data_IF_740455923513
#
_entry.id   IF_740455923513
#
_cell.length_a   1.000
_cell.length_b   1.000
_cell.length_c   1.000
_cell.angle_alpha   90.00
_cell.angle_beta   90.00
_cell.angle_gamma   90.00
#
_symmetry.space_group_name_H-M   'P 1'
#
loop_
_entity.id
_entity.type
_entity.pdbx_description
1 polymer ?
#
# COMPACT_ATOMS: atom_id res chain seq x y z
N UNK A 1 -79.69 -22.14 22.58
CA UNK A 1 -79.13 -21.25 22.49
C UNK A 1 -77.42 -21.45 23.05
N UNK A 2 -76.89 -22.39 21.87
CA UNK A 2 -75.68 -21.45 20.95
C UNK A 2 -74.61 -21.97 21.77
N UNK A 3 -73.81 -22.50 20.97
CA UNK A 3 -72.43 -23.05 21.14
C UNK A 3 -71.71 -21.81 19.84
N UNK A 4 -70.58 -21.60 20.46
CA UNK A 4 -69.19 -21.06 19.55
C UNK A 4 -67.92 -20.87 21.24
N UNK A 5 -67.15 -21.83 20.90
CA UNK A 5 -65.69 -21.82 21.04
C UNK A 5 -65.13 -21.45 20.18
N UNK A 6 -64.60 -20.12 20.09
CA UNK A 6 -63.63 -19.55 19.14
C UNK A 6 -62.78 -19.87 18.89
N UNK A 7 -61.97 -20.15 17.94
CA UNK A 7 -60.61 -20.02 16.75
C UNK A 7 -59.45 -19.66 18.05
N UNK A 8 -58.60 -19.96 18.62
CA UNK A 8 -57.26 -20.20 18.87
C UNK A 8 -56.81 -21.27 17.96
N UNK A 9 -56.55 -21.12 16.54
CA UNK A 9 -55.45 -21.61 15.80
C UNK A 9 -54.06 -21.00 15.92
N UNK A 10 -52.87 -21.17 16.78
CA UNK A 10 -51.60 -20.77 16.89
C UNK A 10 -51.35 -21.43 15.40
N UNK A 11 -50.96 -20.35 14.15
CA UNK A 11 -50.25 -20.20 13.40
C UNK A 11 -48.28 -19.89 13.64
N UNK A 12 -47.96 -21.61 14.76
CA UNK A 12 -46.72 -20.60 14.52
C UNK A 12 -45.58 -20.76 13.29
N UNK A 13 -44.61 -20.37 13.12
CA UNK A 13 -44.02 -19.81 12.20
C UNK A 13 -43.44 -21.55 11.66
N UNK A 14 -44.16 -22.07 10.37
CA UNK A 14 -43.52 -23.78 9.61
C UNK A 14 -42.45 -23.43 9.28
N UNK A 15 -41.38 -23.47 9.60
CA UNK A 15 -39.82 -23.83 9.25
C UNK A 15 -39.84 -24.52 7.57
N UNK A 16 -39.79 -23.39 6.99
CA UNK A 16 -39.94 -23.31 5.42
C UNK A 16 -38.39 -24.63 4.92
N UNK A 17 -39.50 -25.89 4.44
CA UNK A 17 -38.25 -26.64 4.17
C UNK A 17 -37.16 -26.13 3.36
N UNK A 18 -35.82 -26.98 3.75
CA UNK A 18 -34.70 -26.28 2.92
C UNK A 18 -34.63 -26.19 1.92
N UNK A 19 -34.16 -24.63 1.10
CA UNK A 19 -34.40 -24.75 0.04
C UNK A 19 -33.19 -25.46 -0.83
N UNK A 20 -33.13 -25.62 -2.14
CA UNK A 20 -32.57 -26.40 -2.98
C UNK A 20 -30.68 -25.91 -3.05
N UNK A 21 -30.85 -24.89 -2.18
CA UNK A 21 -29.39 -24.11 -2.55
C UNK A 21 -29.27 -23.92 -1.07
N UNK A 22 -29.99 -24.65 0.43
CA UNK A 22 -29.15 -24.63 1.54
C UNK A 22 -27.99 -25.16 1.67
N UNK A 23 -27.11 -24.29 2.69
CA UNK A 23 -26.08 -24.68 2.91
C UNK A 23 -24.96 -24.71 1.69
N UNK A 24 -25.27 -23.85 0.19
CA UNK A 24 -24.85 -23.67 -1.00
C UNK A 24 -24.11 -22.07 -0.60
N UNK A 25 -22.88 -21.82 -0.40
CA UNK A 25 -22.25 -20.71 -0.38
C UNK A 25 -21.78 -20.03 -1.70
N UNK A 26 -21.80 -18.63 -1.75
CA UNK A 26 -20.79 -17.64 -3.02
C UNK A 26 -19.24 -18.75 -3.29
N UNK A 27 -19.50 -18.77 -4.31
CA UNK A 27 -18.16 -19.32 -4.81
C UNK A 27 -18.04 -20.95 -4.58
N UNK A 28 -19.08 -21.33 -4.05
CA UNK A 28 -18.72 -22.69 -4.63
C UNK A 28 -19.85 -23.41 -5.74
N UNK A 29 -18.72 -24.40 -5.81
CA UNK A 29 -18.84 -25.18 -7.39
C UNK A 29 -20.06 -26.23 -7.39
N UNK A 30 -21.04 -26.07 -7.95
CA UNK A 30 -22.20 -26.69 -8.18
C UNK A 30 -22.72 -27.39 -9.49
N UNK A 31 -23.39 -28.48 -9.22
CA UNK A 31 -24.27 -29.29 -10.37
C UNK A 31 -25.22 -29.39 -9.74
N UNK A 32 -26.55 -28.36 -10.55
CA UNK A 32 -27.78 -28.08 -10.80
C UNK A 32 -28.08 -28.94 -11.70
N UNK A 33 -29.45 -29.63 -11.26
CA UNK A 33 -30.25 -29.91 -12.29
C UNK A 33 -31.44 -29.02 -12.44
N UNK A 34 -31.70 -28.96 -13.44
CA UNK A 34 -33.09 -27.65 -14.06
C UNK A 34 -33.62 -28.76 -13.83
N UNK A 35 -35.35 -28.12 -14.11
CA UNK A 35 -36.66 -28.96 -14.03
C UNK A 35 -36.45 -29.67 -15.85
N UNK A 36 -35.89 -28.61 -16.73
CA UNK A 36 -35.79 -29.17 -18.21
C UNK A 36 -34.79 -30.67 -18.01
N UNK A 37 -34.76 -31.02 -17.18
CA UNK A 37 -33.51 -32.25 -16.88
C UNK A 37 -32.43 -32.11 -17.11
N UNK A 38 -31.82 -31.10 -17.57
CA UNK A 38 -29.95 -31.02 -18.01
C UNK A 38 -29.63 -30.58 -16.37
N UNK A 39 -28.65 -31.22 -16.52
CA UNK A 39 -27.55 -30.65 -15.29
C UNK A 39 -26.40 -30.03 -15.88
N UNK A 40 -26.48 -29.02 -15.22
CA UNK A 40 -25.41 -27.55 -15.45
C UNK A 40 -24.67 -27.42 -14.47
N UNK A 41 -23.24 -27.53 -14.46
CA UNK A 41 -22.34 -27.19 -13.72
C UNK A 41 -21.44 -26.21 -13.79
N UNK A 42 -21.14 -25.50 -12.52
CA UNK A 42 -20.71 -24.14 -12.41
C UNK A 42 -20.56 -23.59 -11.11
N UNK A 43 -19.83 -22.68 -11.31
CA UNK A 43 -19.66 -21.74 -9.59
C UNK A 43 -20.56 -21.15 -9.35
N UNK A 44 -20.92 -20.48 -8.24
CA UNK A 44 -22.72 -19.80 -8.27
C UNK A 44 -22.16 -18.97 -7.52
N UNK A 45 -22.53 -17.86 -7.88
CA UNK A 45 -22.60 -16.07 -8.06
C UNK A 45 -23.75 -15.59 -7.22
N UNK A 46 -23.83 -15.06 -6.57
CA UNK A 46 -24.77 -14.08 -5.44
C UNK A 46 -24.68 -12.70 -5.79
N UNK A 47 -25.52 -12.21 -6.85
CA UNK A 47 -25.74 -10.51 -7.26
C UNK A 47 -27.33 -10.30 -6.71
N UNK A 48 -27.34 -8.86 -6.29
CA UNK A 48 -28.50 -8.71 -5.73
C UNK A 48 -29.39 -9.63 -5.35
N UNK A 49 -29.25 -10.55 -4.20
CA UNK A 49 -29.74 -11.81 -3.73
C UNK A 49 -30.31 -12.42 -5.19
N UNK A 50 -29.97 -12.51 -6.31
CA UNK A 50 -29.97 -13.28 -7.52
C UNK A 50 -29.40 -14.54 -7.07
N UNK A 51 -28.95 -15.71 -7.57
CA UNK A 51 -28.64 -16.58 -7.98
C UNK A 51 -28.10 -17.28 -9.30
N UNK A 52 -26.71 -16.98 -9.44
CA UNK A 52 -25.69 -17.44 -11.24
C UNK A 52 -24.91 -18.07 -11.06
N UNK A 53 -25.03 -19.15 -12.04
CA UNK A 53 -24.03 -20.41 -12.06
C UNK A 53 -23.08 -19.67 -13.43
N UNK A 54 -22.11 -19.46 -12.86
CA UNK A 54 -20.72 -18.89 -14.22
C UNK A 54 -20.27 -20.65 -14.11
N UNK A 55 -20.44 -20.78 -15.86
CA UNK A 55 -19.98 -22.09 -16.49
C UNK A 55 -18.77 -21.65 -17.43
N UNK A 56 -17.77 -22.64 -17.13
CA UNK A 56 -16.40 -22.22 -18.36
C UNK A 56 -16.88 -22.96 -19.52
N UNK A 57 -17.09 -21.70 -20.63
CA UNK A 57 -17.13 -22.17 -22.06
C UNK A 57 -16.47 -21.23 -22.83
N UNK A 58 -14.96 -22.51 -23.37
CA UNK A 58 -13.88 -21.75 -24.07
C UNK A 58 -14.81 -21.24 -25.44
N UNK A 59 -16.14 -21.97 -26.15
CA UNK A 59 -16.17 -20.92 -27.20
C UNK A 59 -17.45 -19.48 -26.94
N UNK A 60 -17.61 -19.54 -25.37
CA UNK A 60 -18.12 -18.07 -25.09
C UNK A 60 -17.33 -17.28 -25.32
N UNK A 61 -17.63 -15.54 -25.90
CA UNK A 61 -16.54 -14.40 -26.32
C UNK A 61 -16.44 -14.19 -24.78
N UNK A 62 -16.19 -14.53 -23.74
CA UNK A 62 -15.04 -14.26 -22.59
C UNK A 62 -14.99 -15.74 -21.71
N UNK A 63 -14.43 -16.87 -22.58
CA UNK A 63 -14.33 -17.82 -21.91
C UNK A 63 -15.15 -18.59 -20.85
N UNK A 64 -16.56 -17.63 -20.53
CA UNK A 64 -17.62 -18.08 -19.72
C UNK A 64 -18.92 -17.84 -20.19
N UNK A 65 -20.12 -18.62 -19.84
CA UNK A 65 -20.69 -18.48 -19.92
C UNK A 65 -22.19 -18.21 -18.54
N UNK A 66 -22.84 -17.08 -18.77
CA UNK A 66 -23.72 -17.66 -17.21
C UNK A 66 -25.16 -17.78 -17.17
N UNK A 67 -25.68 -18.97 -16.39
CA UNK A 67 -26.76 -19.37 -16.14
C UNK A 67 -27.63 -18.58 -15.19
N UNK A 68 -28.85 -18.19 -15.03
CA UNK A 68 -29.83 -17.68 -14.15
C UNK A 68 -29.98 -16.33 -14.73
N UNK A 69 -30.89 -15.52 -13.63
CA UNK A 69 -31.44 -16.19 -12.50
C UNK A 69 -31.82 -17.16 -12.28
N UNK A 70 -31.28 -18.27 -11.66
CA UNK A 70 -32.12 -19.67 -11.18
C UNK A 70 -32.91 -19.14 -9.95
N UNK A 71 -34.77 -19.61 -10.54
CA UNK A 71 -35.29 -19.51 -9.64
C UNK A 71 -35.48 -21.16 -8.70
N UNK A 72 -36.28 -20.95 -7.29
CA UNK A 72 -36.26 -22.42 -6.70
C UNK A 72 -37.27 -23.23 -7.50
N UNK A 73 -37.85 -22.68 -8.12
CA UNK A 73 -38.98 -23.54 -8.86
C UNK A 73 -38.29 -24.47 -9.95
N UNK A 74 -37.67 -23.82 -10.58
CA UNK A 74 -36.83 -24.18 -11.82
C UNK A 74 -35.23 -25.52 -11.73
N UNK A 75 -35.43 -25.56 -10.12
CA UNK A 75 -34.18 -26.53 -9.83
C UNK A 75 -34.72 -27.58 -8.87
N UNK A 76 -34.58 -29.04 -9.07
CA UNK A 76 -34.58 -30.05 -9.08
C UNK A 76 -33.93 -30.53 -7.97
N UNK A 77 -32.68 -30.45 -7.97
CA UNK A 77 -31.36 -31.08 -7.41
C UNK A 77 -30.12 -29.80 -7.47
N UNK A 78 -29.55 -29.76 -6.28
CA UNK A 78 -28.23 -29.27 -6.42
C UNK A 78 -27.49 -30.08 -5.44
N UNK A 79 -26.02 -30.12 -5.96
CA UNK A 79 -24.85 -31.12 -5.41
C UNK A 79 -24.13 -30.08 -5.77
N UNK A 80 -23.17 -30.12 -4.05
CA UNK A 80 -21.80 -29.57 -3.69
C UNK A 80 -21.04 -30.32 -4.48
N UNK A 81 -20.35 -29.80 -5.39
CA UNK A 81 -19.07 -30.62 -6.46
C UNK A 81 -17.61 -29.87 -5.70
N UNK A 82 -17.65 -28.48 -5.33
CA UNK A 82 -16.41 -28.40 -3.99
C UNK A 82 -16.92 -27.02 -3.38
N UNK A 83 -16.26 -26.80 -2.03
CA UNK A 83 -17.16 -26.08 -1.49
C UNK A 83 -15.84 -24.59 -1.81
N UNK A 84 -16.37 -23.79 -1.74
CA UNK A 84 -15.63 -22.32 -1.50
C UNK A 84 -13.91 -22.32 -1.15
N UNK A 85 -14.21 -23.12 -0.29
CA UNK A 85 -12.63 -23.03 0.40
C UNK A 85 -11.48 -23.79 -0.92
N UNK A 86 -12.18 -25.45 -1.31
CA UNK A 86 -11.66 -26.04 -2.27
C UNK A 86 -11.40 -25.26 -3.83
N UNK A 87 -12.69 -24.96 -4.00
CA UNK A 87 -12.47 -23.85 -5.30
C UNK A 87 -11.33 -22.70 -5.08
N UNK A 88 -11.21 -22.02 -3.54
CA UNK A 88 -10.25 -21.04 -3.73
C UNK A 88 -8.70 -21.52 -3.48
N UNK A 89 -9.00 -22.57 -3.03
CA UNK A 89 -7.58 -23.45 -3.28
C UNK A 89 -7.06 -23.64 -4.55
N UNK A 90 -7.54 -24.45 -5.11
CA UNK A 90 -7.72 -24.53 -6.54
C UNK A 90 -7.10 -23.68 -7.52
N UNK A 91 -7.89 -21.92 -7.54
CA UNK A 91 -7.92 -21.05 -8.07
C UNK A 91 -6.43 -20.39 -7.48
N UNK A 92 -6.14 -20.93 -6.34
CA UNK A 92 -4.68 -20.22 -5.65
C UNK A 92 -3.77 -20.84 -6.01
N UNK A 93 -3.59 -22.44 -6.23
CA UNK A 93 -2.95 -23.14 -7.01
C UNK A 93 -2.29 -22.76 -8.38
N UNK A 94 -3.85 -23.05 -9.08
CA UNK A 94 -3.32 -22.14 -10.32
C UNK A 94 -2.79 -20.69 -10.66
N UNK A 95 -3.31 -19.89 -9.67
CA UNK A 95 -2.27 -18.59 -9.88
C UNK A 95 -0.89 -18.78 -9.28
N UNK A 96 -0.66 -19.56 -8.52
CA UNK A 96 0.70 -19.34 -7.64
C UNK A 96 1.45 -20.40 -8.38
N UNK A 97 0.81 -21.29 -9.20
CA UNK A 97 2.22 -22.69 -9.51
C UNK A 97 2.93 -23.33 -8.93
N UNK A 98 4.03 -23.49 -9.13
CA UNK A 98 5.00 -23.87 -8.26
C UNK A 98 5.48 -23.38 -7.40
N UNK A 99 5.25 -23.16 -5.93
CA UNK A 99 5.73 -22.89 -4.95
C UNK A 99 7.19 -22.31 -4.46
N UNK A 100 7.71 -21.56 -4.46
CA UNK A 100 9.02 -21.17 -3.80
C UNK A 100 9.32 -21.70 -2.70
N UNK A 101 8.26 -21.38 -1.48
CA UNK A 101 8.12 -22.21 -0.15
C UNK A 101 6.92 -22.79 0.00
N UNK A 102 6.99 -23.91 0.26
CA UNK A 102 6.14 -24.69 0.84
C UNK A 102 5.38 -24.76 2.17
N UNK A 103 6.51 -24.41 3.45
CA UNK A 103 5.92 -23.89 4.38
C UNK A 103 5.19 -22.46 4.75
N UNK A 104 4.20 -22.35 5.99
CA UNK A 104 3.93 -20.94 6.74
C UNK A 104 4.80 -20.00 7.25
N UNK A 105 5.02 -18.80 6.92
CA UNK A 105 5.99 -18.09 7.78
C UNK A 105 4.95 -17.87 8.97
N UNK A 106 5.83 -18.06 10.05
CA UNK A 106 5.09 -17.79 11.44
C UNK A 106 5.81 -16.61 12.47
N UNK A 107 6.96 -16.62 11.63
CA UNK A 107 7.64 -15.10 12.39
C UNK A 107 8.01 -14.10 11.50
N UNK A 108 8.73 -12.89 12.24
CA UNK A 108 8.94 -11.60 11.37
C UNK A 108 10.18 -12.31 10.86
N UNK A 109 11.12 -12.81 11.07
CA UNK A 109 12.17 -14.14 10.13
C UNK A 109 11.71 -14.36 8.75
N UNK A 110 11.28 -15.60 9.02
CA UNK A 110 10.56 -16.61 8.09
C UNK A 110 9.77 -15.14 7.28
N UNK A 111 8.81 -14.57 7.36
CA UNK A 111 7.70 -13.16 6.37
C UNK A 111 9.70 -13.18 5.32
N UNK A 112 10.16 -11.75 6.11
CA UNK A 112 11.32 -11.62 5.59
C UNK A 112 12.26 -12.35 4.57
N UNK A 113 12.58 -13.66 5.25
CA UNK A 113 13.16 -14.11 4.04
C UNK A 113 12.82 -14.63 2.74
N UNK A 114 11.27 -15.40 3.43
CA UNK A 114 10.44 -15.53 1.91
C UNK A 114 9.90 -14.84 0.76
N UNK A 115 9.91 -13.33 1.43
CA UNK A 115 9.57 -12.02 0.71
C UNK A 115 10.86 -12.25 -0.40
N UNK A 116 12.21 -11.89 0.49
CA UNK A 116 13.19 -11.15 -0.10
C UNK A 116 13.49 -12.81 -0.86
N UNK A 117 13.44 -14.15 -0.43
CA UNK A 117 13.69 -15.10 -1.65
C UNK A 117 12.91 -15.30 -2.53
N UNK A 118 11.09 -14.54 -2.53
CA UNK A 118 10.75 -14.77 -3.93
C UNK A 118 11.31 -13.63 -4.69
N UNK A 119 11.25 -12.47 -3.93
CA UNK A 119 12.09 -11.39 -4.47
C UNK A 119 12.87 -11.23 -5.65
N UNK A 120 14.39 -12.32 -5.46
CA UNK A 120 15.03 -12.58 -5.46
C UNK A 120 14.93 -13.76 -7.16
N UNK A 121 14.26 -14.50 -6.40
CA UNK A 121 13.09 -15.45 -7.91
C UNK A 121 13.10 -14.90 -8.78
N UNK A 122 12.10 -13.94 -8.19
CA UNK A 122 11.47 -12.78 -9.43
C UNK A 122 12.94 -12.40 -10.38
N UNK A 123 14.12 -11.70 -9.88
CA UNK A 123 14.57 -10.88 -10.12
C UNK A 123 15.45 -11.83 -10.93
N UNK A 124 15.91 -12.99 -10.93
CA UNK A 124 16.83 -13.71 -11.96
C UNK A 124 16.08 -13.99 -12.72
N UNK A 125 14.58 -14.10 -13.10
CA UNK A 125 14.04 -14.14 -14.31
C UNK A 125 14.70 -13.61 -15.39
N UNK A 126 15.38 -13.28 -16.67
CA UNK A 126 15.73 -12.76 -17.52
C UNK A 126 14.43 -11.87 -18.11
N UNK A 127 14.60 -10.63 -18.27
CA UNK A 127 13.49 -9.56 -19.01
C UNK A 127 12.26 -10.63 -19.91
N UNK A 128 12.84 -11.08 -20.67
CA UNK A 128 12.49 -12.37 -22.10
C UNK A 128 12.34 -13.49 -21.48
N UNK A 129 12.34 -13.39 -20.59
CA UNK A 129 12.34 -15.00 -19.72
C UNK A 129 10.84 -16.02 -19.65
N UNK A 130 10.79 -17.04 -18.97
CA UNK A 130 8.96 -17.25 -18.28
C UNK A 130 8.55 -16.72 -18.18
N UNK A 131 7.49 -15.59 -18.63
CA UNK A 131 6.38 -14.40 -18.50
C UNK A 131 5.67 -15.08 -17.55
N UNK A 132 4.98 -16.55 -17.59
CA UNK A 132 3.93 -16.90 -16.57
C UNK A 132 4.18 -17.24 -15.43
N UNK A 133 5.97 -17.85 -15.36
CA UNK A 133 6.36 -17.89 -14.24
C UNK A 133 6.56 -16.46 -13.42
N UNK A 134 6.78 -15.71 -14.00
CA UNK A 134 6.89 -14.23 -13.50
C UNK A 134 5.67 -13.91 -12.63
N UNK A 135 4.68 -13.81 -13.60
CA UNK A 135 3.33 -13.62 -13.43
C UNK A 135 3.12 -14.53 -11.71
N UNK A 136 3.30 -15.49 -11.74
CA UNK A 136 3.05 -16.47 -10.50
C UNK A 136 3.73 -16.03 -9.48
N UNK A 137 5.01 -15.80 -9.83
CA UNK A 137 5.92 -15.49 -8.36
C UNK A 137 5.36 -14.37 -7.76
N UNK A 138 5.09 -13.05 -8.84
CA UNK A 138 4.40 -11.84 -8.36
C UNK A 138 3.40 -12.25 -8.06
N UNK A 139 2.50 -13.23 -8.11
CA UNK A 139 1.37 -13.38 -7.29
C UNK A 139 1.91 -13.82 -5.84
N UNK A 140 2.78 -15.04 -5.83
CA UNK A 140 2.74 -15.11 -4.59
C UNK A 140 4.00 -14.40 -3.91
N UNK A 141 4.61 -13.29 -3.88
CA UNK A 141 4.89 -12.09 -3.29
C UNK A 141 3.90 -11.21 -2.75
N UNK A 142 3.06 -10.96 -3.92
CA UNK A 142 2.05 -10.13 -3.57
C UNK A 142 1.01 -10.22 -2.18
N UNK A 143 0.82 -11.92 -2.35
CA UNK A 143 -0.28 -12.78 -1.19
C UNK A 143 0.91 -12.46 -0.36
N UNK A 144 1.78 -13.06 -0.09
CA UNK A 144 2.88 -13.16 0.72
C UNK A 144 2.19 -11.56 1.76
N UNK A 145 2.89 -10.36 1.00
CA UNK A 145 3.08 -8.95 1.42
C UNK A 145 1.60 -8.91 1.97
N UNK A 146 0.51 -9.10 1.22
CA UNK A 146 -0.61 -8.79 1.67
C UNK A 146 -1.23 -9.58 3.26
N UNK A 147 -1.01 -10.98 3.28
CA UNK A 147 -0.98 -11.19 5.00
C UNK A 147 -0.28 -10.51 5.73
N UNK A 148 0.97 -9.71 5.91
CA UNK A 148 1.50 -8.76 6.67
C UNK A 148 1.20 -7.40 6.45
N UNK A 149 0.16 -7.12 5.36
CA UNK A 149 -0.38 -5.59 5.18
C UNK A 149 1.03 -4.50 5.08
N UNK A 150 2.12 -5.01 4.23
CA UNK A 150 3.18 -4.49 3.71
C UNK A 150 3.05 -3.64 2.54
N UNK A 151 3.11 -2.21 2.81
CA UNK A 151 2.79 -0.90 1.99
C UNK A 151 3.35 -0.98 0.31
N UNK A 152 3.23 -0.94 -0.20
CA UNK A 152 3.54 -0.90 -2.10
C UNK A 152 4.55 -0.28 -2.09
N UNK A 153 4.81 1.21 -1.27
CA UNK A 153 6.40 1.70 -1.81
C UNK A 153 7.24 0.40 -1.03
N UNK A 154 6.85 0.35 -0.06
CA UNK A 154 7.73 -0.70 0.66
C UNK A 154 7.89 -2.61 -0.14
N UNK A 155 6.92 -2.64 -0.43
CA UNK A 155 7.10 -3.75 -1.66
C UNK A 155 7.92 -3.62 -2.71
N UNK A 156 7.62 -2.34 -3.22
CA UNK A 156 8.99 -1.99 -4.16
C UNK A 156 9.98 -2.06 -3.92
N UNK A 157 10.42 -1.68 -2.98
CA UNK A 157 11.39 -1.60 -2.57
C UNK A 157 12.40 -3.14 -2.78
N UNK A 158 11.86 -4.22 -1.70
CA UNK A 158 11.97 -4.98 -2.02
C UNK A 158 12.42 -5.74 -2.82
N UNK A 159 11.73 -5.83 -4.06
CA UNK A 159 11.16 -6.14 -5.17
C UNK A 159 13.04 -5.35 -5.94
N UNK A 160 13.44 -3.99 -5.55
CA UNK A 160 14.34 -2.67 -6.37
C UNK A 160 15.63 -3.44 -5.78
N UNK A 161 15.42 -3.76 -4.15
CA UNK A 161 16.71 -4.53 -3.55
C UNK A 161 16.99 -5.91 -4.10
N UNK A 162 16.01 -6.66 -4.38
CA UNK A 162 16.57 -7.87 -4.99
C UNK A 162 16.88 -7.90 -6.53
N UNK A 163 16.26 -7.45 -7.11
CA UNK A 163 16.97 -6.49 -8.28
C UNK A 163 18.84 -6.02 -8.47
N UNK A 164 18.65 -5.23 -7.56
CA UNK A 164 19.67 -4.09 -7.57
C UNK A 164 21.07 -5.67 -6.67
N UNK A 165 20.93 -6.01 -5.86
CA UNK A 165 22.06 -7.17 -4.92
C UNK A 165 22.34 -7.81 -6.64
N UNK A 166 21.52 -8.62 -7.42
CA UNK A 166 22.13 -9.37 -8.99
C UNK A 166 22.97 -9.11 -9.61
N UNK A 167 23.21 -7.23 -9.43
CA UNK A 167 24.24 -6.22 -10.30
C UNK A 167 25.12 -5.89 -9.25
N UNK A 168 25.24 -5.67 -7.82
CA UNK A 168 26.04 -5.41 -7.76
C UNK A 168 26.84 -6.18 -5.97
N UNK A 169 26.01 -7.13 -5.67
CA UNK A 169 26.11 -7.69 -4.39
C UNK A 169 26.16 -6.95 -3.15
N UNK A 170 25.08 -5.84 -2.64
CA UNK A 170 25.39 -5.19 -1.72
C UNK A 170 23.80 -4.48 -1.58
N UNK A 171 23.44 -4.21 -0.42
CA UNK A 171 22.26 -3.41 -0.71
C UNK A 171 21.92 -2.21 -1.27
N UNK A 172 20.83 -1.45 -1.66
CA UNK A 172 21.06 -0.45 -2.35
C UNK A 172 20.62 0.68 -1.36
N UNK A 173 21.27 2.15 -1.47
CA UNK A 173 20.80 3.22 -1.05
C UNK A 173 19.57 2.98 -1.50
N UNK A 174 18.73 4.27 -0.78
CA UNK A 174 17.87 5.32 -1.79
C UNK A 174 18.41 6.29 -2.96
N UNK A 175 19.20 6.56 -2.86
CA UNK A 175 19.81 7.65 -4.13
C UNK A 175 20.13 6.34 -4.92
N UNK A 176 21.04 5.19 -4.95
CA UNK A 176 21.22 4.14 -6.02
C UNK A 176 19.98 4.14 -6.78
N UNK A 177 18.33 3.65 -5.71
CA UNK A 177 16.87 3.53 -6.68
C UNK A 177 16.65 4.68 -7.52
N UNK A 178 16.59 6.02 -6.63
CA UNK A 178 16.31 7.24 -7.21
C UNK A 178 16.84 7.79 -8.84
N UNK A 179 18.49 7.07 -8.83
CA UNK A 179 18.94 7.41 -10.16
C UNK A 179 18.60 6.56 -11.45
N UNK A 180 17.63 5.74 -11.48
CA UNK A 180 17.25 5.15 -12.69
C UNK A 180 15.91 6.17 -13.09
N UNK A 181 15.75 5.90 -14.31
CA UNK A 181 14.41 6.77 -15.13
C UNK A 181 13.47 6.22 -14.54
N UNK A 182 13.03 5.20 -13.78
CA UNK A 182 11.96 4.59 -13.50
C UNK A 182 10.94 5.20 -11.91
N UNK A 183 10.92 5.68 -11.16
CA UNK A 183 10.77 6.36 -10.13
C UNK A 183 10.83 7.96 -9.27
N UNK A 184 9.33 8.54 -9.52
CA UNK A 184 9.29 9.02 -8.19
C UNK A 184 10.00 8.80 -6.71
N UNK A 185 10.34 9.66 -6.15
CA UNK A 185 10.21 10.08 -4.78
C UNK A 185 9.93 8.88 -3.80
N UNK A 186 8.41 9.18 -4.49
CA UNK A 186 7.05 8.46 -3.65
C UNK A 186 6.98 6.91 -3.76
N UNK A 187 7.64 6.39 -4.27
CA UNK A 187 7.20 5.14 -4.79
C UNK A 187 7.71 4.44 -3.56
N UNK A 188 9.19 4.37 -3.31
CA UNK A 188 9.97 3.58 -3.14
C UNK A 188 10.20 4.13 -1.00
N UNK A 189 9.82 2.77 -0.22
CA UNK A 189 10.34 2.73 1.08
C UNK A 189 11.02 1.75 1.86
N UNK A 190 12.19 1.99 2.37
CA UNK A 190 12.45 0.88 2.73
C UNK A 190 11.63 0.28 3.92
N UNK A 191 11.12 -0.77 4.33
CA UNK A 191 10.76 -1.54 4.80
C UNK A 191 11.91 -1.80 6.69
N UNK A 192 10.69 -1.45 7.43
CA UNK A 192 11.56 -1.66 8.98
C UNK A 192 11.48 -3.13 9.15
N UNK A 193 12.39 -3.28 9.84
CA UNK A 193 12.29 -5.14 10.23
C UNK A 193 11.03 -5.45 11.09
N UNK A 194 10.54 -4.33 11.73
CA UNK A 194 9.04 -4.56 12.44
C UNK A 194 7.73 -5.37 11.01
N UNK A 195 8.59 -3.93 10.38
CA UNK A 195 7.04 -4.00 8.87
C UNK A 195 6.78 -5.85 8.57
N UNK A 196 7.76 -6.81 8.50
CA UNK A 196 7.49 -8.10 8.12
C UNK A 196 7.02 -8.80 9.82
N UNK A 197 6.88 -8.37 10.92
CA UNK A 197 6.15 -9.46 11.81
C UNK A 197 4.71 -9.71 11.66
N UNK A 198 4.44 -10.57 11.66
CA UNK A 198 2.69 -11.07 11.74
C UNK A 198 2.18 -10.80 13.05
N UNK A 199 2.75 -10.01 14.02
CA UNK A 199 1.42 -9.64 14.68
C UNK A 199 1.20 -7.37 13.87
N UNK A 200 0.08 -6.90 13.90
CA UNK A 200 0.02 -5.76 13.08
C UNK A 200 0.05 -4.47 14.59
N UNK A 201 -0.12 -4.88 15.74
CA UNK A 201 0.36 -4.39 17.15
C UNK A 201 1.54 -3.93 17.29
N UNK A 202 2.92 -4.76 16.71
CA UNK A 202 3.57 -4.45 16.44
C UNK A 202 4.87 -3.62 15.49
N UNK A 203 3.73 -4.27 14.14
CA UNK A 203 4.02 -3.01 12.99
C UNK A 203 3.62 -1.92 13.11
N UNK A 204 2.43 -1.69 13.61
CA UNK A 204 2.07 -0.10 13.99
C UNK A 204 2.47 0.97 14.63
N UNK A 205 3.28 0.20 15.58
CA UNK A 205 3.81 0.87 16.76
C UNK A 205 5.20 2.11 15.93
N UNK A 206 4.60 3.19 16.91
CA UNK A 206 5.29 4.30 16.32
C UNK A 206 6.59 3.93 16.79
N UNK A 207 7.47 4.33 15.77
CA UNK A 207 9.21 4.44 16.06
C UNK A 207 9.32 5.47 16.84
N UNK A 208 9.83 5.54 18.06
CA UNK A 208 10.57 7.08 18.55
C UNK A 208 11.11 7.64 18.01
N UNK A 209 11.23 9.22 17.47
CA UNK A 209 12.17 9.47 17.63
C UNK A 209 13.28 9.56 18.19
N UNK A 210 14.76 9.50 17.64
CA UNK A 210 15.69 9.37 18.92
C UNK A 210 16.18 10.43 19.11
N UNK A 211 16.28 10.72 20.66
CA UNK A 211 16.30 12.18 21.15
C UNK A 211 17.29 12.70 21.06
N UNK A 212 18.34 12.82 19.99
CA UNK A 212 19.45 13.57 19.41
C UNK A 212 18.92 14.07 18.12
N UNK A 213 17.71 13.72 17.36
CA UNK A 213 16.81 14.37 16.54
C UNK A 213 16.19 14.96 16.63
N UNK A 214 15.37 15.21 18.26
CA UNK A 214 14.95 16.14 18.81
C UNK A 214 15.42 17.25 19.44
N UNK A 215 16.71 16.96 19.37
CA UNK A 215 17.40 17.85 20.44
C UNK A 215 18.07 18.90 19.06
N UNK A 216 18.42 18.02 18.49
CA UNK A 216 18.97 18.98 16.84
C UNK A 216 18.31 19.89 16.22
N UNK A 217 18.60 21.02 16.26
CA UNK A 217 17.78 22.24 15.93
C UNK A 217 16.93 22.46 14.27
N UNK A 218 18.40 21.81 13.83
CA UNK A 218 18.61 21.81 12.25
C UNK A 218 17.87 19.97 11.69
N UNK A 219 17.57 19.13 12.77
CA UNK A 219 16.26 17.94 11.93
C UNK A 219 15.42 18.64 11.31
N UNK A 220 14.72 17.98 10.39
CA UNK A 220 14.21 17.71 9.30
C UNK A 220 12.86 18.58 10.18
N UNK A 221 12.28 17.50 11.21
CA UNK A 221 11.25 18.33 11.56
C UNK A 221 11.41 20.08 12.44
N UNK A 222 12.73 20.14 13.14
CA UNK A 222 12.71 21.31 13.58
C UNK A 222 13.27 22.69 12.55
N UNK A 223 13.34 22.33 11.67
CA UNK A 223 13.82 22.95 10.66
C UNK A 223 12.40 23.00 9.78
N UNK A 224 11.43 22.14 9.55
CA UNK A 224 10.08 22.49 9.39
C UNK A 224 9.19 23.45 10.27
N UNK A 225 9.28 23.18 11.01
CA UNK A 225 8.84 23.88 12.57
C UNK A 225 9.26 25.25 12.22
N UNK A 226 10.63 25.30 12.62
CA UNK A 226 11.29 26.90 12.34
C UNK A 226 10.41 27.87 10.91
N UNK A 227 10.32 27.05 9.43
CA UNK A 227 10.22 27.90 8.28
C UNK A 227 8.74 28.13 8.86
N UNK A 228 7.86 26.88 9.49
CA UNK A 228 6.71 27.77 9.81
C UNK A 228 6.08 29.02 10.53
N UNK A 229 7.08 28.44 11.56
CA UNK A 229 7.30 29.91 12.50
C UNK A 229 7.47 30.90 12.19
N UNK A 230 8.39 31.20 10.87
CA UNK A 230 8.68 32.20 10.25
C UNK A 230 7.67 32.61 9.24
N UNK A 231 6.39 32.26 9.16
CA UNK A 231 5.04 32.19 8.71
C UNK A 231 5.34 31.95 7.32
N UNK A 232 6.58 31.30 6.91
CA UNK A 232 6.47 30.17 5.63
C UNK A 232 5.52 29.30 5.18
N UNK A 233 5.01 28.85 4.31
CA UNK A 233 3.94 27.80 3.32
C UNK A 233 5.49 26.75 2.89
N UNK A 234 5.36 25.67 4.10
CA UNK A 234 6.38 24.29 3.96
C UNK A 234 6.16 23.11 4.07
N UNK A 235 6.55 22.51 3.51
CA UNK A 235 5.90 21.08 3.67
C UNK A 235 6.91 19.97 3.60
N UNK A 236 7.12 18.89 4.18
CA UNK A 236 7.87 18.00 4.07
C UNK A 236 7.36 17.49 2.76
N UNK A 237 8.53 17.24 1.62
CA UNK A 237 8.50 16.46 0.25
C UNK A 237 9.08 15.13 -0.01
N UNK A 238 10.35 14.89 1.13
CA UNK A 238 11.73 13.86 0.37
C UNK A 238 11.65 13.71 2.20
N UNK A 239 11.40 12.36 2.56
CA UNK A 239 12.23 11.99 3.15
C UNK A 239 13.32 10.79 3.11
N UNK A 240 14.66 10.38 3.73
CA UNK A 240 15.30 9.31 3.13
C UNK A 240 14.78 8.72 3.67
N UNK A 241 15.78 7.04 3.44
CA UNK A 241 15.90 5.55 4.26
C UNK A 241 15.66 6.25 5.85
N UNK A 242 16.32 6.94 6.09
CA UNK A 242 16.30 7.38 7.51
C UNK A 242 15.86 8.40 7.63
N UNK A 243 14.71 8.83 8.16
CA UNK A 243 14.13 10.51 7.93
C UNK A 243 14.75 11.30 8.88
N UNK A 244 15.87 11.04 9.58
CA UNK A 244 16.65 11.89 10.00
C UNK A 244 17.85 12.12 9.98
N UNK A 245 18.58 11.54 8.51
CA UNK A 245 19.80 11.13 8.40
C UNK A 245 19.65 12.21 6.97
N UNK A 246 18.54 11.95 5.97
CA UNK A 246 18.01 12.89 4.75
C UNK A 246 16.75 13.30 4.94
N UNK A 247 16.38 14.17 4.13
CA UNK A 247 14.97 14.78 3.23
C UNK A 247 15.10 15.77 2.57
N UNK A 248 13.52 16.30 2.37
CA UNK A 248 13.39 18.04 1.92
C UNK A 248 12.24 18.39 1.98
N UNK A 249 12.24 19.62 2.46
CA UNK A 249 11.17 20.50 2.53
C UNK A 249 10.91 21.05 1.07
N UNK A 250 9.40 21.47 0.59
CA UNK A 250 9.44 22.41 -0.08
C UNK A 250 8.74 23.43 0.53
N UNK A 251 9.22 24.67 0.19
CA UNK A 251 9.05 26.06 0.37
C UNK A 251 7.90 26.99 -0.64
N UNK A 252 6.97 27.07 -0.39
CA UNK A 252 6.26 27.91 -1.39
C UNK A 252 6.61 29.42 -1.38
N UNK A 253 6.69 30.19 -2.18
CA UNK A 253 7.28 31.53 -1.84
C UNK A 253 6.09 32.32 -2.67
N UNK A 254 6.02 33.35 -2.05
CA UNK A 254 4.55 34.37 -2.74
C UNK A 254 4.45 34.94 -3.61
N UNK A 255 4.66 34.65 -5.12
CA UNK A 255 4.57 35.63 -6.02
C UNK A 255 3.81 34.49 -7.04
N UNK A 256 3.42 35.22 -8.10
CA UNK A 256 2.55 34.35 -8.85
C UNK A 256 2.93 33.09 -9.66
N UNK A 257 2.37 32.35 -10.15
CA UNK A 257 2.50 30.90 -10.45
C UNK A 257 3.36 30.12 -9.59
N UNK A 258 3.84 28.78 -10.29
CA UNK A 258 4.58 27.88 -9.71
C UNK A 258 5.65 28.07 -8.85
N UNK A 259 6.10 28.85 -7.86
CA UNK A 259 7.22 29.25 -7.43
C UNK A 259 7.42 28.81 -6.07
N UNK A 260 8.89 27.90 -5.79
CA UNK A 260 8.91 26.87 -4.95
C UNK A 260 10.54 26.44 -4.92
N UNK A 261 10.77 26.38 -3.31
CA UNK A 261 12.53 26.07 -3.40
C UNK A 261 12.48 24.77 -2.58
N UNK A 262 13.40 23.73 -3.01
CA UNK A 262 13.25 22.58 -3.09
C UNK A 262 14.38 22.62 -1.71
N UNK A 263 13.98 22.94 -0.09
CA UNK A 263 15.35 22.51 0.91
C UNK A 263 15.79 20.99 0.92
N UNK A 264 16.81 20.99 1.00
CA UNK A 264 17.85 19.26 0.92
C UNK A 264 18.72 19.17 2.21
N UNK A 265 18.27 18.59 3.06
CA UNK A 265 18.74 18.55 4.27
C UNK A 265 19.59 17.21 4.08
N UNK A 266 20.81 16.73 4.50
CA UNK A 266 21.93 15.82 4.89
C UNK A 266 23.00 16.21 5.96
N UNK A 267 22.53 14.88 7.07
CA UNK A 267 23.63 14.89 7.97
C UNK A 267 24.76 14.86 7.49
N UNK A 268 26.20 15.56 7.94
CA UNK A 268 26.92 15.43 7.74
C UNK A 268 27.79 13.97 8.63
N UNK A 269 29.21 14.45 8.58
CA UNK A 269 30.12 13.29 9.35
C UNK A 269 30.30 13.37 10.89
N UNK A 270 29.98 14.72 10.96
CA UNK A 270 29.39 15.34 12.70
C UNK A 270 28.88 15.22 12.55
N UNK A 271 27.75 14.81 12.50
CA UNK A 271 26.28 14.18 13.07
C UNK A 271 25.64 15.20 13.47
N UNK A 272 25.76 16.36 12.24
CA UNK A 272 24.99 17.63 12.00
C UNK A 272 23.82 17.53 10.54
N UNK A 273 22.81 18.39 10.68
CA UNK A 273 22.41 18.30 9.20
C UNK A 273 22.55 19.58 8.94
N UNK A 274 23.13 19.51 7.72
CA UNK A 274 23.73 20.12 6.11
C UNK A 274 22.40 20.71 5.85
N UNK A 275 21.84 21.94 5.06
CA UNK A 275 20.90 22.02 4.46
C UNK A 275 20.94 23.07 2.84
N UNK A 276 20.91 22.25 2.23
CA UNK A 276 20.84 23.03 1.08
C UNK A 276 19.89 23.85 0.68
N UNK A 277 19.49 24.69 -0.95
CA UNK A 277 18.49 24.78 -1.06
C UNK A 277 18.90 24.94 -2.51
N UNK A 278 17.65 24.56 -3.52
CA UNK A 278 17.70 24.57 -5.00
C UNK A 278 16.17 25.36 -5.40
N UNK A 279 16.41 25.94 -6.59
CA UNK A 279 14.85 26.64 -7.14
C UNK A 279 14.07 25.38 -8.21
N UNK A 280 12.86 24.98 -7.54
CA UNK A 280 12.28 23.78 -7.84
C UNK A 280 11.31 24.35 -9.20
N UNK A 281 11.93 24.70 -10.21
CA UNK A 281 11.03 25.61 -11.66
C UNK A 281 12.39 25.34 -12.90
N UNK A 282 11.71 24.61 -13.53
CA UNK A 282 12.90 24.70 -15.00
C UNK A 282 13.56 25.87 -15.12
N UNK A 283 14.57 25.84 -15.44
CA UNK A 283 15.59 26.87 -16.10
C UNK A 283 14.93 27.59 -17.23
N UNK A 284 14.51 28.50 -17.26
CA UNK A 284 13.23 29.02 -18.34
C UNK A 284 13.67 30.38 -18.53
N UNK A 285 13.57 31.60 -19.28
CA UNK A 285 13.51 32.84 -19.17
C UNK A 285 12.32 33.30 -17.62
N UNK A 286 11.42 32.89 -18.19
CA UNK A 286 10.04 32.72 -17.37
C UNK A 286 10.59 32.37 -15.67
N UNK A 287 10.84 31.05 -15.71
CA UNK A 287 11.57 30.87 -14.68
C UNK A 287 12.97 31.58 -13.44
N UNK A 288 13.78 32.51 -14.79
CA UNK A 288 14.63 32.97 -13.74
C UNK A 288 14.13 34.66 -13.35
N UNK A 289 12.89 34.96 -14.23
CA UNK A 289 12.63 36.52 -13.90
C UNK A 289 11.48 36.37 -12.89
N UNK A 290 10.95 35.09 -12.61
CA UNK A 290 10.39 34.36 -11.03
C UNK A 290 11.45 34.52 -9.95
N UNK A 291 12.50 33.67 -10.55
CA UNK A 291 13.80 33.88 -9.22
C UNK A 291 13.89 35.20 -8.39
N UNK A 292 14.38 36.13 -9.64
CA UNK A 292 14.22 37.70 -9.71
C UNK A 292 13.63 38.13 -8.54
N UNK A 293 12.34 38.04 -8.71
CA UNK A 293 11.39 38.60 -8.05
C UNK A 293 10.91 37.65 -6.64
N UNK A 294 11.65 36.63 -6.49
CA UNK A 294 11.59 35.77 -5.63
C UNK A 294 12.63 36.38 -4.70
N UNK A 295 13.60 36.55 -4.66
CA UNK A 295 14.71 36.96 -4.36
C UNK A 295 14.99 38.16 -3.29
N UNK A 296 14.31 39.35 -3.95
CA UNK A 296 13.79 40.86 -3.60
C UNK A 296 12.56 40.09 -2.41
N UNK A 297 11.84 39.10 -1.97
CA UNK A 297 11.03 39.32 -1.43
C UNK A 297 11.04 38.69 -0.23
N UNK A 298 10.65 39.55 1.39
CA UNK A 298 11.09 39.48 2.23
C UNK A 298 10.97 37.93 2.94
N UNK A 299 9.79 37.12 1.97
CA UNK A 299 9.83 35.67 2.61
C UNK A 299 11.30 34.60 2.49
N UNK A 300 12.08 35.23 0.87
CA UNK A 300 12.85 34.59 0.98
C UNK A 300 14.29 34.86 1.66
N UNK A 301 14.28 35.85 1.75
CA UNK A 301 15.18 36.23 2.96
C UNK A 301 15.10 35.90 4.48
N UNK A 302 13.76 35.41 4.85
CA UNK A 302 13.17 34.53 6.05
C UNK A 302 13.94 33.09 6.15
N UNK A 303 13.82 32.45 4.79
CA UNK A 303 14.25 31.14 4.38
C UNK A 303 15.57 31.23 4.52
N UNK A 304 16.73 32.14 4.20
CA UNK A 304 17.81 31.78 4.55
C UNK A 304 18.50 32.08 5.56
N UNK A 305 17.75 32.98 6.43
CA UNK A 305 17.91 33.02 8.08
C UNK A 305 17.60 31.69 8.53
N UNK A 306 16.56 31.15 8.47
CA UNK A 306 16.07 29.89 9.48
C UNK A 306 16.95 28.60 9.02
N UNK A 307 17.41 28.51 7.60
CA UNK A 307 18.54 27.91 6.43
C UNK A 307 19.89 28.05 7.56
N UNK A 308 20.46 29.01 8.35
CA UNK A 308 21.38 29.15 8.97
C UNK A 308 21.67 29.23 9.95
N UNK A 309 20.29 29.29 10.89
CA UNK A 309 20.29 29.54 11.69
C UNK A 309 19.91 28.11 12.87
N UNK A 310 18.37 27.36 12.09
CA UNK A 310 18.21 26.40 12.37
C UNK A 310 16.41 26.70 13.50
N UNK A 311 15.83 25.79 14.40
CA UNK A 311 15.12 26.17 15.21
C UNK A 311 15.63 26.98 16.63
N UNK A 312 16.72 27.25 16.43
CA UNK A 312 17.75 27.65 17.88
C UNK A 312 17.14 29.52 18.16
N UNK A 313 16.62 30.07 17.24
CA UNK A 313 16.70 31.39 17.50
C UNK A 313 15.04 31.48 18.10
N UNK A 314 14.17 30.55 18.19
CA UNK A 314 12.66 30.99 18.59
C UNK A 314 12.27 30.55 20.37
N UNK A 315 13.20 29.82 20.54
CA UNK A 315 13.22 29.46 22.32
C UNK A 315 13.72 30.58 23.31
N UNK A 316 14.72 31.16 22.40
CA UNK A 316 15.67 32.11 23.41
C UNK A 316 14.74 33.32 23.76
N UNK A 317 14.06 33.76 22.74
CA UNK A 317 12.86 34.94 22.61
C UNK A 317 12.09 35.01 24.15
N UNK A 318 11.66 33.75 24.42
CA UNK A 318 10.64 33.98 25.60
C UNK A 318 11.59 33.66 26.73
N UNK A 319 12.68 32.95 27.10
CA UNK A 319 13.78 32.69 28.56
C UNK A 319 14.16 34.32 28.59
N UNK A 320 14.87 35.19 27.33
CA UNK A 320 14.93 36.43 27.63
C UNK A 320 14.25 37.78 27.87
N UNK A 321 12.75 37.26 27.63
CA UNK A 321 11.33 38.16 27.96
C UNK A 321 10.95 37.70 29.17
N UNK A 322 11.33 36.94 29.86
CA UNK A 322 11.14 36.75 31.12
C UNK A 322 11.92 37.16 32.02
N UNK A 323 13.19 37.32 31.88
CA UNK A 323 13.86 38.09 32.58
C UNK A 323 14.29 39.51 32.48
N UNK A 324 13.15 40.10 32.16
CA UNK A 324 13.28 41.49 31.89
C UNK A 324 11.72 41.89 32.50
N UNK A 325 11.04 41.04 32.61
CA UNK A 325 9.71 41.31 33.86
C UNK A 325 9.81 41.29 35.01
#
# INVERSE_FOLDING_TARGET
MTTDPRCAEAHGPKARAPGPFSGCEHGCRLRVTLASGHPVEGELQIFGGHRMLIIRDPAAPMGHRVEGPLRRADVTRVEILQSREEVRAEQRAQRFGKLVFTWEPKTRDDNRAQLEGIARAIADIPRDGDFHRRLELEAQFAHLAGRIALGQAKRAWVLAEAAWYRAHNSPPSMADLWGSDLASPSCFRRPREEDFDPDPAVRNRPVPVPTWVLQDPRSIRNMLAALQEAGLSARIHRLGDLPHEHGGILVKMPVSGRAQFALIGRRNGAGVMDWTHAWDVLDTPTGARRLGAVRRCAAYHRMLKVLQVGRVALQLDFATMLERL
#
